data_IF_107063341359
#
_entry.id   IF_107063341359
#
_cell.length_a   1.000
_cell.length_b   1.000
_cell.length_c   1.000
_cell.angle_alpha   90.00
_cell.angle_beta   90.00
_cell.angle_gamma   90.00
#
_symmetry.space_group_name_H-M   'P 1'
#
loop_
_entity.id
_entity.type
_entity.pdbx_description
1 polymer ?
#
# COMPACT_ATOMS: atom_id res chain seq x y z
N UNK A 1 -58.37 49.35 -1.95
CA UNK A 1 -58.03 47.57 -1.68
C UNK A 1 -56.49 47.75 -0.76
N UNK A 2 -56.24 47.68 0.21
CA UNK A 2 -54.88 47.65 0.61
C UNK A 2 -54.64 46.13 0.92
N UNK A 3 -53.54 45.76 0.42
CA UNK A 3 -52.83 44.06 0.68
C UNK A 3 -52.10 44.23 2.13
N UNK A 4 -52.66 43.45 2.74
CA UNK A 4 -52.37 43.11 4.01
C UNK A 4 -51.10 42.32 3.86
N UNK A 5 -49.81 42.58 4.59
CA UNK A 5 -48.83 41.65 4.84
C UNK A 5 -49.08 40.96 5.55
N UNK A 6 -48.59 39.54 5.05
CA UNK A 6 -48.30 38.35 6.16
C UNK A 6 -47.38 38.51 7.31
N UNK A 7 -47.89 38.01 8.23
CA UNK A 7 -47.13 38.36 9.49
C UNK A 7 -45.42 37.59 9.96
N UNK A 8 -44.29 37.96 10.35
CA UNK A 8 -43.37 37.74 10.26
C UNK A 8 -42.85 36.03 10.49
N UNK A 9 -43.75 35.75 11.15
CA UNK A 9 -43.45 34.54 12.03
C UNK A 9 -43.42 33.50 10.74
N UNK A 10 -44.66 33.34 10.04
CA UNK A 10 -44.72 32.79 8.99
C UNK A 10 -43.70 32.81 7.62
N UNK A 11 -42.99 33.72 7.73
CA UNK A 11 -42.01 33.83 6.67
C UNK A 11 -40.75 33.16 6.92
N UNK A 12 -40.89 32.90 8.27
CA UNK A 12 -39.29 32.43 9.37
C UNK A 12 -39.16 30.51 9.04
N UNK A 13 -40.59 29.53 8.59
CA UNK A 13 -40.85 28.79 8.75
C UNK A 13 -40.59 28.17 6.99
N UNK A 14 -41.65 28.96 6.49
CA UNK A 14 -41.31 28.49 4.97
C UNK A 14 -39.93 28.81 4.70
N UNK A 15 -38.88 29.66 4.80
CA UNK A 15 -37.09 29.81 4.08
C UNK A 15 -36.25 28.30 5.43
N UNK A 16 -36.79 28.08 6.37
CA UNK A 16 -35.66 26.77 7.09
C UNK A 16 -36.97 25.53 6.12
N UNK A 17 -37.89 25.47 5.90
CA UNK A 17 -38.69 24.32 4.65
C UNK A 17 -37.70 23.94 3.93
N UNK A 18 -37.87 25.50 2.92
CA UNK A 18 -36.76 25.44 1.62
C UNK A 18 -35.50 25.30 1.99
N UNK A 19 -34.46 25.76 2.90
CA UNK A 19 -33.14 25.30 2.83
C UNK A 19 -33.07 23.83 3.46
N UNK A 20 -34.03 23.44 3.98
CA UNK A 20 -34.00 21.63 4.04
C UNK A 20 -34.47 20.83 2.93
N UNK A 21 -35.28 21.11 1.93
CA UNK A 21 -35.50 20.84 0.84
C UNK A 21 -34.34 21.23 -0.11
N UNK A 22 -33.77 21.76 -0.19
CA UNK A 22 -32.73 22.47 -1.35
C UNK A 22 -31.69 21.74 -0.43
N UNK A 23 -31.29 21.49 0.60
CA UNK A 23 -30.10 20.15 1.01
C UNK A 23 -30.50 19.31 0.74
N UNK A 24 -31.44 18.08 0.99
CA UNK A 24 -31.71 17.49 1.06
C UNK A 24 -31.94 16.65 -1.19
N UNK A 25 -32.91 18.12 -1.88
CA UNK A 25 -31.92 17.71 -3.45
C UNK A 25 -30.93 17.69 -3.62
N UNK A 26 -30.16 18.51 -3.24
CA UNK A 26 -28.93 18.79 -3.48
C UNK A 26 -28.01 17.53 -2.87
N UNK A 27 -28.51 16.92 -1.87
CA UNK A 27 -27.77 15.96 -1.52
C UNK A 27 -27.55 14.37 -2.23
N UNK A 28 -29.15 14.31 -2.58
CA UNK A 28 -29.78 12.98 -3.39
C UNK A 28 -29.33 13.29 -4.73
N UNK A 29 -29.53 14.72 -5.30
CA UNK A 29 -28.62 14.78 -6.71
C UNK A 29 -27.47 14.75 -7.08
N UNK A 30 -26.48 15.18 -6.08
CA UNK A 30 -25.19 15.03 -5.30
C UNK A 30 -24.83 13.17 -6.07
N UNK A 31 -25.38 12.26 -5.03
CA UNK A 31 -25.20 11.13 -5.07
C UNK A 31 -25.92 10.55 -6.34
N UNK A 32 -26.94 10.42 -6.94
CA UNK A 32 -27.61 10.23 -7.97
C UNK A 32 -26.37 10.20 -9.29
N UNK A 33 -25.80 11.35 -9.20
CA UNK A 33 -24.99 11.76 -10.20
C UNK A 33 -23.36 11.75 -9.96
N UNK A 34 -23.14 11.08 -8.91
CA UNK A 34 -21.73 10.63 -8.44
C UNK A 34 -22.22 8.70 -9.13
N UNK A 35 -23.28 8.23 -8.47
CA UNK A 35 -23.58 7.16 -9.24
C UNK A 35 -24.17 6.50 -10.14
N UNK A 36 -24.44 7.58 -11.18
CA UNK A 36 -24.66 7.39 -12.42
C UNK A 36 -23.70 7.78 -13.32
N UNK A 37 -22.19 8.78 -12.80
CA UNK A 37 -21.17 8.41 -13.49
C UNK A 37 -20.10 7.13 -13.70
N UNK A 38 -19.99 6.64 -11.55
CA UNK A 38 -19.25 5.31 -11.59
C UNK A 38 -20.18 4.31 -12.90
N UNK A 39 -21.23 4.32 -12.78
CA UNK A 39 -21.93 3.06 -13.90
C UNK A 39 -21.77 3.68 -15.61
N UNK A 40 -21.25 4.68 -15.71
CA UNK A 40 -20.93 5.06 -16.98
C UNK A 40 -19.25 4.94 -17.54
N UNK A 41 -19.07 3.64 -18.36
CA UNK A 41 -18.14 3.40 -18.97
C UNK A 41 -16.93 4.50 -19.59
N UNK A 42 -17.33 6.05 -20.27
CA UNK A 42 -16.64 6.66 -20.60
C UNK A 42 -16.14 7.72 -20.05
N UNK A 43 -17.30 8.07 -18.32
CA UNK A 43 -16.68 9.05 -17.78
C UNK A 43 -15.71 7.95 -16.41
N UNK A 44 -15.48 6.65 -16.67
CA UNK A 44 -14.91 6.11 -15.96
C UNK A 44 -13.32 5.89 -16.32
N UNK A 45 -13.62 5.89 -17.98
CA UNK A 45 -12.21 5.68 -18.50
C UNK A 45 -11.70 7.21 -18.63
N UNK A 46 -12.44 8.27 -18.66
CA UNK A 46 -11.40 9.57 -18.49
C UNK A 46 -11.15 10.00 -17.24
N UNK A 47 -12.03 9.28 -15.87
CA UNK A 47 -11.20 9.41 -14.68
C UNK A 47 -9.85 8.91 -14.86
N UNK A 48 -9.80 7.39 -15.19
CA UNK A 48 -8.61 6.66 -15.17
C UNK A 48 -7.50 7.08 -16.12
N UNK A 49 -8.12 7.89 -16.89
CA UNK A 49 -6.69 8.07 -18.29
C UNK A 49 -6.57 9.89 -17.09
N UNK A 50 -7.26 10.90 -16.95
CA UNK A 50 -6.97 11.42 -15.72
C UNK A 50 -5.68 11.37 -14.79
N UNK A 51 -6.06 9.97 -14.41
CA UNK A 51 -5.45 9.16 -12.88
C UNK A 51 -4.19 8.93 -13.62
N UNK A 52 -3.72 8.44 -14.62
CA UNK A 52 -2.41 7.87 -15.26
C UNK A 52 -1.58 9.03 -15.58
N UNK A 53 -2.76 10.10 -15.82
CA UNK A 53 -1.35 11.41 -16.31
C UNK A 53 -0.89 11.92 -14.99
N UNK A 54 -2.18 12.26 -13.91
CA UNK A 54 -1.75 12.49 -13.00
C UNK A 54 -0.37 11.65 -12.15
N UNK A 55 -0.46 10.09 -12.24
CA UNK A 55 0.75 9.66 -11.53
C UNK A 55 1.93 9.54 -12.86
N UNK A 56 2.18 9.92 -13.91
CA UNK A 56 2.87 10.03 -14.91
C UNK A 56 3.59 11.28 -14.10
N UNK A 57 3.02 12.55 -13.79
CA UNK A 57 3.87 13.56 -13.40
C UNK A 57 4.13 13.43 -11.94
N UNK A 58 3.35 12.86 -11.01
CA UNK A 58 4.03 12.42 -9.88
C UNK A 58 5.21 11.81 -9.76
N UNK A 59 5.36 10.75 -10.79
CA UNK A 59 6.77 9.91 -11.38
C UNK A 59 8.05 10.68 -11.40
N UNK A 60 7.39 11.64 -12.49
CA UNK A 60 8.81 12.46 -12.96
C UNK A 60 9.06 13.37 -11.90
N UNK A 61 8.14 13.96 -11.46
CA UNK A 61 8.20 15.91 -10.73
C UNK A 61 9.07 14.93 -9.08
N UNK A 62 8.48 14.19 -8.61
CA UNK A 62 8.52 13.42 -7.02
C UNK A 62 9.76 12.39 -7.17
N UNK A 63 10.34 12.16 -8.06
CA UNK A 63 10.96 10.83 -8.98
C UNK A 63 12.53 10.40 -7.82
N UNK A 64 12.70 11.69 -7.21
CA UNK A 64 13.66 11.35 -5.96
C UNK A 64 13.66 12.25 -4.74
N UNK A 65 12.12 12.80 -4.76
CA UNK A 65 11.92 13.00 -3.44
C UNK A 65 12.47 12.15 -2.44
N UNK A 66 12.33 12.41 -1.25
CA UNK A 66 12.31 11.47 -0.33
C UNK A 66 10.96 11.73 0.99
N UNK A 67 10.09 10.56 0.98
CA UNK A 67 9.53 11.03 2.42
C UNK A 67 9.58 11.68 3.29
N UNK A 68 8.80 12.24 4.30
CA UNK A 68 9.05 13.10 5.23
C UNK A 68 9.43 11.94 6.03
N UNK A 69 11.11 12.23 6.67
CA UNK A 69 11.19 11.79 8.23
C UNK A 69 10.79 12.43 9.52
N UNK A 70 10.43 11.31 10.45
CA UNK A 70 10.13 12.30 11.62
C UNK A 70 10.66 12.43 12.93
N UNK A 71 10.95 12.99 14.13
CA UNK A 71 11.65 12.51 14.96
C UNK A 71 11.63 11.21 15.58
N UNK A 72 12.10 10.90 16.61
CA UNK A 72 11.79 9.77 17.90
C UNK A 72 10.54 10.10 18.67
N UNK A 73 10.62 11.48 19.26
CA UNK A 73 9.31 11.63 19.44
C UNK A 73 7.84 11.85 19.31
N UNK A 74 8.23 11.55 18.02
CA UNK A 74 6.61 11.45 17.22
C UNK A 74 6.05 10.28 16.96
N UNK A 75 6.60 8.89 17.23
CA UNK A 75 6.82 7.79 17.08
C UNK A 75 5.60 7.30 18.24
N UNK A 76 4.02 7.03 17.75
CA UNK A 76 3.48 6.58 19.20
C UNK A 76 3.85 5.23 20.22
N UNK A 77 3.30 5.06 21.28
CA UNK A 77 3.52 3.77 22.57
C UNK A 77 3.41 2.30 21.30
N UNK A 78 2.55 2.66 20.39
CA UNK A 78 1.55 1.14 19.96
C UNK A 78 1.76 1.88 18.33
N UNK A 79 2.47 0.78 17.33
CA UNK A 79 2.06 0.85 16.03
C UNK A 79 0.96 -0.03 15.39
N UNK A 80 -0.32 0.56 14.82
CA UNK A 80 -1.27 0.08 14.47
C UNK A 80 -0.72 -1.02 13.16
N UNK A 81 -1.36 -2.22 12.99
CA UNK A 81 -1.45 -3.35 12.41
C UNK A 81 -2.36 -3.11 11.68
N UNK A 82 -2.15 -3.40 9.89
CA UNK A 82 -3.24 -3.13 8.63
C UNK A 82 -3.41 -4.47 8.29
N UNK A 83 -4.42 -4.89 8.01
CA UNK A 83 -5.14 -6.34 7.54
C UNK A 83 -4.85 -7.47 8.33
N UNK A 84 -4.34 -8.56 7.75
CA UNK A 84 -3.90 -9.63 8.52
C UNK A 84 -2.95 -9.86 9.41
N UNK A 85 -3.13 -10.21 10.58
CA UNK A 85 -2.47 -9.90 11.93
C UNK A 85 -1.31 -11.28 12.05
N UNK A 86 -1.83 -12.39 11.98
CA UNK A 86 -1.41 -13.59 12.10
C UNK A 86 -1.58 -14.60 10.58
N UNK A 87 -1.20 -14.94 9.87
CA UNK A 87 -0.97 -15.86 8.71
C UNK A 87 -1.79 -16.90 9.44
N UNK A 88 -2.66 -17.34 8.71
CA UNK A 88 -3.48 -18.61 9.14
C UNK A 88 -2.65 -20.05 8.44
N UNK A 89 -2.88 -20.92 9.06
CA UNK A 89 -2.44 -22.14 8.44
C UNK A 89 -1.13 -22.79 9.87
N UNK A 90 -1.12 -23.93 9.99
CA UNK A 90 0.46 -24.44 10.95
C UNK A 90 1.25 -24.36 10.38
N UNK A 91 1.71 -24.11 8.92
CA UNK A 91 3.21 -23.66 8.63
C UNK A 91 3.88 -22.36 9.10
N UNK A 92 3.20 -21.05 9.17
CA UNK A 92 3.76 -20.15 9.47
C UNK A 92 3.26 -20.04 11.01
N UNK A 93 2.32 -20.75 11.68
CA UNK A 93 2.64 -21.10 12.85
C UNK A 93 3.98 -21.82 13.56
N UNK A 94 4.52 -22.93 12.70
CA UNK A 94 5.92 -23.65 12.81
C UNK A 94 7.32 -22.44 12.80
N UNK A 95 6.74 -21.65 11.93
CA UNK A 95 7.42 -20.80 11.51
C UNK A 95 7.74 -19.65 12.55
N UNK A 96 6.88 -19.06 13.49
CA UNK A 96 6.69 -18.38 14.36
C UNK A 96 7.18 -19.04 15.43
N UNK A 97 7.14 -20.50 16.19
CA UNK A 97 7.65 -21.11 16.90
C UNK A 97 9.00 -21.51 16.85
N UNK A 98 9.63 -21.55 16.06
CA UNK A 98 11.04 -21.47 15.64
C UNK A 98 11.66 -20.51 15.62
N UNK A 99 11.35 -19.80 15.61
CA UNK A 99 11.41 -18.08 15.53
C UNK A 99 12.11 -17.69 14.02
N UNK A 100 11.76 -18.74 12.97
CA UNK A 100 11.77 -18.45 11.79
C UNK A 100 13.24 -18.61 11.42
N UNK A 101 13.96 -20.02 12.03
CA UNK A 101 14.83 -20.00 12.11
C UNK A 101 15.62 -20.72 10.49
N UNK A 102 14.33 -21.50 9.89
CA UNK A 102 14.42 -22.10 8.88
C UNK A 102 13.74 -21.45 7.57
N UNK A 103 13.23 -20.26 7.51
CA UNK A 103 12.59 -19.08 6.88
C UNK A 103 13.90 -18.61 6.00
N UNK A 104 13.51 -18.16 4.35
CA UNK A 104 14.44 -17.86 3.62
C UNK A 104 13.94 -16.88 2.93
N UNK A 105 14.24 -15.88 2.67
CA UNK A 105 14.09 -15.02 1.47
C UNK A 105 14.73 -15.39 -0.11
N UNK A 106 13.66 -16.04 -1.04
CA UNK A 106 14.17 -16.03 -2.53
C UNK A 106 14.08 -14.90 -3.29
N UNK A 107 14.78 -14.82 -3.93
CA UNK A 107 15.15 -13.18 -4.99
C UNK A 107 15.57 -13.92 -6.40
N UNK A 108 14.23 -13.92 -7.34
CA UNK A 108 14.80 -14.74 -8.75
C UNK A 108 13.67 -13.82 -10.01
N UNK A 109 13.44 -14.86 -11.04
CA UNK A 109 13.24 -14.04 -12.27
C UNK A 109 14.26 -13.49 -13.40
N UNK A 110 13.99 -12.30 -13.41
CA UNK A 110 15.06 -11.36 -14.31
C UNK A 110 16.31 -11.00 -13.44
N UNK A 111 17.05 -11.55 -12.84
CA UNK A 111 18.12 -11.57 -12.33
C UNK A 111 19.38 -12.36 -13.16
N UNK A 112 20.87 -12.16 -13.00
CA UNK A 112 21.74 -12.63 -13.23
C UNK A 112 22.45 -13.75 -12.67
N UNK A 113 21.94 -13.47 -10.91
CA UNK A 113 22.11 -14.31 -9.68
C UNK A 113 20.96 -14.84 -8.95
N UNK A 114 20.23 -15.60 -8.74
CA UNK A 114 19.65 -15.57 -8.17
C UNK A 114 20.04 -15.66 -6.42
N UNK A 115 19.15 -15.40 -5.54
CA UNK A 115 19.81 -15.46 -4.08
C UNK A 115 18.44 -15.77 -3.61
N UNK A 116 19.13 -17.05 -2.48
CA UNK A 116 18.40 -17.58 -1.40
C UNK A 116 18.82 -16.84 0.26
N UNK A 117 17.95 -16.35 0.67
CA UNK A 117 18.85 -15.37 1.89
C UNK A 117 18.07 -15.99 3.35
N UNK A 118 19.12 -16.38 4.43
CA UNK A 118 19.07 -16.07 5.34
C UNK A 118 18.50 -14.65 6.28
N UNK A 119 17.67 -14.70 7.82
CA UNK A 119 17.25 -13.84 8.39
C UNK A 119 18.56 -13.24 8.72
N UNK A 120 19.81 -13.91 9.23
CA UNK A 120 20.83 -13.60 9.43
C UNK A 120 22.14 -13.05 8.25
N UNK A 121 21.93 -13.30 7.25
CA UNK A 121 22.79 -13.00 6.13
C UNK A 121 22.13 -11.52 5.88
N UNK A 122 20.69 -11.15 5.76
CA UNK A 122 20.05 -9.82 5.75
C UNK A 122 20.24 -8.96 6.48
N UNK A 123 20.21 -9.44 7.67
CA UNK A 123 20.85 -8.85 8.72
C UNK A 123 22.68 -8.15 8.82
N UNK A 124 23.25 -8.96 8.27
CA UNK A 124 24.64 -8.70 7.82
C UNK A 124 24.83 -7.45 6.87
N UNK A 125 23.91 -7.46 6.04
CA UNK A 125 24.34 -6.23 5.36
C UNK A 125 24.01 -4.82 5.30
N UNK A 126 24.05 -3.80 4.81
CA UNK A 126 24.57 -2.72 5.06
C UNK A 126 22.65 -1.90 5.10
N UNK A 127 22.21 -2.03 6.55
CA UNK A 127 21.11 -1.37 6.60
C UNK A 127 20.93 0.29 6.27
N UNK A 128 19.60 0.46 6.76
CA UNK A 128 19.29 1.42 6.91
C UNK A 128 17.79 1.95 8.00
N UNK A 129 18.33 3.07 8.90
CA UNK A 129 17.13 2.85 9.87
C UNK A 129 16.37 4.23 9.26
N UNK A 130 14.60 4.25 9.64
CA UNK A 130 14.18 5.41 9.40
C UNK A 130 12.97 5.39 9.80
N UNK A 131 12.82 7.12 10.37
CA UNK A 131 11.22 7.20 11.06
C UNK A 131 10.21 7.87 10.30
N UNK A 132 8.82 6.75 9.50
CA UNK A 132 8.55 6.95 8.73
C UNK A 132 6.61 7.01 8.71
N UNK A 133 6.26 7.72 8.50
CA UNK A 133 4.37 7.68 8.76
C UNK A 133 4.14 6.41 7.49
N UNK A 134 3.04 5.22 8.20
CA UNK A 134 2.42 4.78 7.27
C UNK A 134 1.35 5.53 6.94
N UNK A 135 0.94 5.48 5.76
CA UNK A 135 -0.82 6.19 5.64
C UNK A 135 -1.45 5.18 4.28
N UNK A 136 -2.74 4.76 5.57
CA UNK A 136 -3.29 3.90 5.11
C UNK A 136 -4.67 4.25 4.32
N UNK A 137 -5.14 3.56 3.43
CA UNK A 137 -6.02 3.87 2.46
C UNK A 137 -7.77 4.14 3.12
N UNK A 138 -7.44 3.48 4.29
CA UNK A 138 -8.62 3.58 4.89
C UNK A 138 -9.14 4.99 6.05
N UNK A 139 -7.51 5.98 5.50
CA UNK A 139 -8.06 7.39 5.96
C UNK A 139 -7.03 7.36 7.82
N UNK A 140 -6.46 6.45 7.70
CA UNK A 140 -5.59 6.57 9.16
C UNK A 140 -4.22 6.68 8.61
N UNK A 141 -2.92 7.30 9.67
CA UNK A 141 -2.15 6.82 9.75
C UNK A 141 -1.18 6.68 11.33
N UNK A 142 0.31 6.51 10.89
CA UNK A 142 0.88 5.67 11.89
C UNK A 142 2.23 6.33 11.60
N UNK A 143 3.29 6.52 12.56
CA UNK A 143 4.63 6.73 12.82
C UNK A 143 5.59 6.01 13.43
N UNK A 144 6.33 5.26 12.76
CA UNK A 144 7.46 4.24 13.07
C UNK A 144 8.89 4.12 13.35
N UNK A 145 9.25 3.46 13.69
CA UNK A 145 11.19 3.41 13.21
C UNK A 145 11.12 2.21 12.98
N UNK A 146 11.60 2.07 11.34
CA UNK A 146 12.01 1.19 10.51
C UNK A 146 13.42 1.06 10.54
N UNK A 147 13.93 -0.65 10.80
CA UNK A 147 15.15 -0.94 10.50
C UNK A 147 15.25 -1.45 9.35
N UNK A 148 16.06 -2.11 8.54
CA UNK A 148 16.00 -3.18 7.50
C UNK A 148 17.16 -2.89 6.31
N UNK A 149 16.83 -4.31 5.18
CA UNK A 149 18.21 -3.91 4.39
C UNK A 149 17.85 -2.55 2.93
N UNK A 150 18.57 -1.55 2.46
CA UNK A 150 17.90 -1.50 1.30
C UNK A 150 17.56 -2.14 0.30
N UNK A 151 16.17 -2.43 -0.25
CA UNK A 151 16.05 -3.09 -1.61
C UNK A 151 16.95 -3.09 -2.83
N UNK A 152 17.17 -1.90 -3.26
CA UNK A 152 18.27 -1.40 -3.81
C UNK A 152 19.55 -2.22 -3.94
N UNK A 153 19.98 -2.77 -2.43
CA UNK A 153 21.26 -3.46 -2.23
C UNK A 153 21.07 -4.71 -2.78
N UNK A 154 20.16 -5.42 -2.48
CA UNK A 154 19.85 -6.41 -2.56
C UNK A 154 19.41 -6.81 -4.09
N UNK A 155 18.72 -5.78 -4.76
CA UNK A 155 18.89 -5.93 -6.13
C UNK A 155 20.10 -5.73 -7.50
N UNK A 156 21.25 -5.05 -6.52
CA UNK A 156 22.55 -5.06 -6.62
C UNK A 156 23.03 -6.36 -7.00
N UNK A 157 23.04 -6.79 -5.93
CA UNK A 157 23.84 -8.27 -5.25
C UNK A 157 23.25 -9.64 -6.35
N UNK A 158 21.91 -9.31 -6.39
CA UNK A 158 21.07 -10.48 -7.66
C UNK A 158 21.50 -9.63 -9.36
N UNK A 159 21.48 -8.96 -9.45
CA UNK A 159 22.33 -8.34 -10.86
C UNK A 159 21.14 -8.59 -11.51
N UNK A 160 20.59 -7.74 -11.27
CA UNK A 160 19.42 -7.51 -12.21
C UNK A 160 19.04 -7.37 -13.29
N UNK A 161 18.54 -7.85 -14.56
CA UNK A 161 18.25 -7.68 -15.79
C UNK A 161 17.81 -6.63 -16.32
N UNK A 162 18.26 -5.97 -17.33
CA UNK A 162 17.71 -4.53 -17.84
C UNK A 162 16.47 -5.24 -18.71
N UNK A 163 16.19 -6.35 -18.39
CA UNK A 163 13.82 -6.55 -19.16
C UNK A 163 13.67 -6.18 -18.37
N UNK A 164 13.92 -6.40 -16.88
CA UNK A 164 13.20 -6.18 -15.61
C UNK A 164 12.47 -5.10 -15.49
N UNK A 165 11.39 -5.05 -15.68
CA UNK A 165 10.53 -3.50 -15.23
C UNK A 165 9.89 -3.61 -14.12
N UNK A 166 9.59 -4.67 -13.21
CA UNK A 166 9.15 -4.47 -11.94
C UNK A 166 9.55 -5.47 -10.88
N UNK A 167 9.08 -5.42 -9.31
CA UNK A 167 9.32 -6.29 -8.85
C UNK A 167 8.71 -6.99 -8.12
N UNK A 168 8.05 -8.10 -7.81
CA UNK A 168 7.02 -8.56 -7.39
C UNK A 168 7.47 -9.04 -6.16
N UNK A 169 6.67 -9.29 -4.82
CA UNK A 169 6.39 -9.19 -3.51
C UNK A 169 5.94 -10.55 -3.15
N UNK A 170 6.54 -11.51 -2.86
CA UNK A 170 5.28 -12.78 -2.77
C UNK A 170 5.62 -13.06 -1.03
N UNK A 171 3.85 -12.88 -0.70
CA UNK A 171 3.78 -13.26 1.13
C UNK A 171 3.21 -14.19 1.53
N UNK A 172 3.72 -14.66 2.49
CA UNK A 172 2.85 -15.87 3.45
C UNK A 172 1.37 -15.50 3.47
N UNK A 173 0.94 -14.29 3.39
CA UNK A 173 -0.42 -14.10 4.05
C UNK A 173 -1.64 -14.31 2.66
N UNK A 174 -2.58 -15.17 3.18
CA UNK A 174 -3.83 -15.55 2.69
C UNK A 174 -5.02 -14.92 2.85
N UNK A 175 -5.21 -14.59 1.77
CA UNK A 175 -6.51 -13.28 1.87
C UNK A 175 -7.82 -14.01 2.02
N UNK A 176 -8.18 -15.15 1.39
CA UNK A 176 -9.18 -15.68 1.56
C UNK A 176 -8.92 -17.15 2.36
N UNK A 177 -9.99 -17.21 3.40
CA UNK A 177 -10.41 -18.67 4.19
C UNK A 177 -10.52 -19.60 3.25
N UNK A 178 -11.69 -19.70 2.47
CA UNK A 178 -11.80 -20.34 1.79
C UNK A 178 -11.96 -20.62 0.36
N UNK A 179 -10.42 -20.12 0.04
CA UNK A 179 -9.65 -20.44 -0.81
C UNK A 179 -7.94 -20.50 -0.73
N UNK A 180 -7.78 -21.61 -0.06
CA UNK A 180 -5.41 -21.34 -0.25
C UNK A 180 -4.75 -20.68 -1.12
N UNK A 181 -5.10 -21.22 -2.25
CA UNK A 181 -4.57 -20.37 -3.50
C UNK A 181 -4.70 -18.70 -3.55
N UNK A 182 -5.50 -18.14 -2.64
CA UNK A 182 -5.92 -16.89 -2.84
C UNK A 182 -4.68 -16.23 -1.72
N UNK A 183 -3.55 -15.71 -2.22
CA UNK A 183 -1.61 -15.61 -1.45
C UNK A 183 -1.99 -14.03 -1.47
N UNK A 184 -1.58 -13.40 -0.69
CA UNK A 184 -1.28 -11.56 -1.34
C UNK A 184 0.25 -11.57 -1.63
N UNK A 185 -0.17 -11.03 -2.78
CA UNK A 185 1.40 -10.62 -3.54
C UNK A 185 0.94 -8.81 -3.56
N UNK A 186 2.15 -8.77 -4.12
CA UNK A 186 2.47 -6.95 -4.76
C UNK A 186 3.42 -6.60 -5.51
N UNK A 187 3.46 -5.48 -6.21
CA UNK A 187 4.98 -4.57 -7.19
C UNK A 187 4.85 -3.90 -6.82
N UNK A 188 5.62 -3.35 -7.57
CA UNK A 188 6.17 -1.52 -7.31
C UNK A 188 7.27 -1.63 -9.10
N UNK A 189 6.90 -0.30 -9.54
CA UNK A 189 8.20 -0.48 -10.45
C UNK A 189 10.03 0.14 -10.24
N UNK A 190 10.48 0.12 -10.70
CA UNK A 190 11.92 -0.36 -10.24
C UNK A 190 12.63 1.17 -9.97
N UNK A 191 11.97 2.06 -10.07
CA UNK A 191 11.70 3.64 -9.35
C UNK A 191 12.00 3.74 -8.06
N UNK A 192 10.84 2.98 -7.62
CA UNK A 192 10.06 2.86 -6.23
C UNK A 192 11.26 1.73 -5.27
N UNK A 193 11.85 0.56 -5.99
CA UNK A 193 12.07 -0.67 -6.20
C UNK A 193 13.66 0.43 -5.83
N UNK A 194 14.67 1.01 -6.69
CA UNK A 194 15.67 1.48 -5.96
C UNK A 194 15.69 3.25 -5.27
N UNK A 195 14.42 3.48 -4.54
CA UNK A 195 14.33 4.49 -4.06
C UNK A 195 14.96 4.39 -2.53
N UNK A 196 15.60 5.06 -1.98
CA UNK A 196 16.64 5.41 -0.74
C UNK A 196 16.13 4.86 0.22
N UNK A 197 14.48 4.59 0.65
CA UNK A 197 13.59 4.84 1.71
C UNK A 197 13.12 3.14 1.05
N UNK A 198 12.91 2.65 0.19
CA UNK A 198 12.64 1.51 -0.27
C UNK A 198 13.48 0.25 0.52
N UNK A 199 12.77 -0.28 1.51
CA UNK A 199 13.76 -0.84 2.50
C UNK A 199 12.83 -2.61 3.32
N UNK A 200 13.62 -3.72 3.21
CA UNK A 200 13.01 -4.83 4.34
C UNK A 200 13.19 -4.72 5.02
N UNK A 201 12.16 -4.89 6.00
CA UNK A 201 12.30 -3.90 7.52
C UNK A 201 11.86 -5.82 8.24
N UNK A 202 12.93 -5.50 8.92
CA UNK A 202 13.09 -6.61 10.37
C UNK A 202 12.82 -6.01 11.57
N UNK A 203 12.92 -4.66 11.99
CA UNK A 203 13.05 -4.22 12.63
C UNK A 203 11.75 -2.88 13.23
N UNK A 204 10.99 -2.83 14.09
CA UNK A 204 10.02 -1.81 14.31
C UNK A 204 10.37 -1.20 15.53
N UNK A 205 10.41 0.07 16.05
CA UNK A 205 10.43 0.64 16.85
C UNK A 205 11.86 0.11 18.13
N UNK A 206 12.79 -0.68 17.47
CA UNK A 206 14.00 -0.97 18.17
C UNK A 206 14.24 -2.27 18.76
N UNK A 207 12.84 -2.83 17.98
CA UNK A 207 12.38 -4.64 18.62
C UNK A 207 12.53 -5.31 17.16
N UNK A 208 12.29 -6.59 17.12
CA UNK A 208 12.25 -7.40 16.39
C UNK A 208 10.53 -7.14 15.61
N UNK A 209 10.60 -7.60 14.48
CA UNK A 209 9.58 -6.71 13.79
C UNK A 209 8.23 -8.16 14.20
N UNK A 210 7.33 -7.26 15.12
CA UNK A 210 6.11 -8.48 15.55
C UNK A 210 4.82 -8.43 14.06
N UNK A 211 4.77 -10.47 14.70
CA UNK A 211 3.95 -10.83 13.77
C UNK A 211 2.76 -10.15 13.01
N UNK A 212 1.90 -9.34 13.70
CA UNK A 212 0.82 -8.58 13.23
C UNK A 212 1.27 -7.55 12.41
N UNK A 213 2.57 -7.33 12.33
CA UNK A 213 3.42 -6.12 11.52
C UNK A 213 4.67 -6.53 9.93
N UNK A 214 4.18 -7.91 10.06
CA UNK A 214 4.40 -8.46 9.09
C UNK A 214 5.88 -9.24 9.40
N UNK A 215 6.05 -9.97 10.54
CA UNK A 215 7.23 -10.79 10.53
C UNK A 215 7.78 -11.98 9.66
N UNK A 216 9.13 -12.26 9.41
CA UNK A 216 9.92 -11.67 10.14
C UNK A 216 10.61 -10.39 9.41
N UNK A 217 10.05 -10.81 8.13
CA UNK A 217 10.27 -9.29 7.08
C UNK A 217 8.95 -9.05 6.21
N UNK A 218 8.93 -7.31 6.15
CA UNK A 218 8.07 -6.61 5.53
C UNK A 218 9.09 -5.83 4.36
N UNK A 219 8.09 -5.40 3.29
CA UNK A 219 8.65 -4.23 2.54
C UNK A 219 8.12 -2.78 3.22
N UNK A 220 8.90 -2.04 3.29
CA UNK A 220 8.50 -0.29 3.71
C UNK A 220 8.86 0.16 1.66
N UNK A 221 7.94 1.43 1.35
CA UNK A 221 7.65 1.34 0.49
C UNK A 221 6.98 3.06 0.50
N UNK A 222 8.38 3.83 1.02
CA UNK A 222 7.36 5.09 1.74
C UNK A 222 6.91 6.14 1.19
N UNK A 223 6.84 6.10 -0.37
CA UNK A 223 6.16 7.09 -1.47
C UNK A 223 4.77 6.22 -1.48
N UNK A 224 4.50 5.14 -1.15
CA UNK A 224 3.21 4.55 -1.55
C UNK A 224 2.58 4.03 -0.43
N UNK A 225 1.14 4.11 -0.30
CA UNK A 225 0.13 3.95 0.44
C UNK A 225 0.47 2.43 1.13
N UNK A 226 -0.20 2.31 2.09
CA UNK A 226 -0.24 0.92 3.03
C UNK A 226 -0.43 -0.07 2.20
N UNK A 227 -1.42 -0.14 1.36
CA UNK A 227 -1.63 -1.79 0.47
C UNK A 227 -0.14 -2.00 0.29
N UNK A 228 0.78 -1.27 -0.83
CA UNK A 228 1.49 -1.45 -1.64
C UNK A 228 2.93 -1.96 -0.50
N UNK A 229 2.82 -1.93 0.57
CA UNK A 229 3.99 -1.94 1.86
C UNK A 229 3.64 -3.43 2.33
N UNK A 230 4.17 -4.89 1.43
CA UNK A 230 3.46 -6.15 2.04
C UNK A 230 4.11 -6.75 3.03
N UNK A 231 3.76 -7.59 3.49
CA UNK A 231 4.38 -8.23 4.98
C UNK A 231 4.38 -9.48 4.86
N UNK A 232 5.02 -10.35 5.80
CA UNK A 232 5.43 -11.51 5.74
C UNK A 232 6.01 -12.23 4.02
N UNK A 233 6.98 -11.47 3.75
CA UNK A 233 7.66 -11.79 2.60
C UNK A 233 8.28 -13.47 2.80
N UNK A 234 8.57 -13.60 1.68
CA UNK A 234 9.15 -14.98 1.32
C UNK A 234 10.23 -15.35 0.07
N UNK A 235 9.73 -14.25 -1.11
CA UNK A 235 10.05 -13.92 -2.35
C UNK A 235 9.87 -12.79 -2.97
N UNK A 236 10.84 -12.27 -3.81
CA UNK A 236 11.31 -11.48 -4.51
C UNK A 236 11.03 -11.83 -5.54
N UNK A 237 10.42 -11.16 -6.97
CA UNK A 237 10.22 -11.85 -8.51
C UNK A 237 10.69 -10.79 -9.04
N UNK A 238 11.62 -10.54 -10.19
CA UNK A 238 11.80 -9.27 -10.94
C UNK A 238 11.19 -10.14 -12.09
N UNK A 239 9.73 -9.03 -13.07
CA UNK A 239 9.59 -9.09 -14.13
C UNK A 239 9.53 -8.55 -15.30
N UNK A 240 9.06 -8.42 -16.32
CA UNK A 240 8.86 -7.25 -17.45
C UNK A 240 7.60 -7.58 -17.61
N UNK A 241 6.43 -8.25 -17.05
CA UNK A 241 4.98 -7.76 -17.24
C UNK A 241 4.50 -8.20 -16.22
N UNK A 242 3.39 -7.93 -15.75
CA UNK A 242 2.62 -8.92 -14.77
C UNK A 242 1.41 -9.45 -15.48
N UNK A 243 1.76 -9.91 -16.96
CA UNK A 243 0.69 -11.03 -17.51
C UNK A 243 0.90 -12.30 -17.04
N UNK A 244 2.11 -12.60 -16.81
CA UNK A 244 1.77 -14.07 -15.73
C UNK A 244 1.65 -14.43 -14.47
N UNK A 245 1.26 -12.77 -13.78
CA UNK A 245 0.72 -12.71 -12.09
C UNK A 245 -0.58 -12.83 -12.44
N UNK A 246 -1.19 -13.68 -11.25
CA UNK A 246 -2.54 -14.20 -10.60
C UNK A 246 -3.40 -13.22 -11.89
N UNK A 247 -4.51 -11.94 -11.63
CA UNK A 247 -5.19 -10.95 -11.81
C UNK A 247 -4.43 -10.31 -13.33
N UNK A 248 -3.61 -10.81 -13.27
CA UNK A 248 -2.85 -9.86 -14.57
C UNK A 248 -2.52 -7.85 -14.08
N UNK A 249 -2.72 -7.48 -13.20
CA UNK A 249 -2.93 -5.97 -12.10
C UNK A 249 -1.33 -5.43 -12.01
N UNK A 250 -0.86 -6.60 -10.95
CA UNK A 250 0.01 -6.16 -10.18
C UNK A 250 0.46 -6.34 -8.71
N UNK A 251 -0.70 -6.94 -8.32
CA UNK A 251 -1.16 -6.92 -6.65
C UNK A 251 -2.26 -7.46 -6.45
N UNK A 252 -2.53 -7.77 -5.14
CA UNK A 252 -3.55 -8.21 -4.51
C UNK A 252 -5.00 -7.16 -4.97
N UNK A 253 -4.54 -6.30 -4.20
CA UNK A 253 -5.78 -5.39 -4.04
C UNK A 253 -5.76 -4.91 -5.53
N UNK A 254 -5.08 -4.29 -6.17
CA UNK A 254 -5.26 -4.11 -7.57
C UNK A 254 -5.90 -5.31 -8.47
N UNK A 255 -5.85 -6.33 -8.08
CA UNK A 255 -6.74 -7.71 -8.84
C UNK A 255 -8.40 -7.29 -7.95
N UNK A 256 -8.46 -6.32 -7.21
CA UNK A 256 -9.39 -6.61 -6.59
C UNK A 256 -10.33 -4.57 -6.93
N UNK A 257 -9.15 -3.84 -8.04
CA UNK A 257 -9.63 -2.79 -8.26
C UNK A 257 -8.93 -1.79 -7.71
N UNK A 258 -8.20 -2.10 -7.28
CA UNK A 258 -7.53 -0.52 -6.73
C UNK A 258 -5.97 0.11 -7.36
N UNK A 259 -5.55 1.22 -7.65
CA UNK A 259 -4.88 1.36 -8.48
C UNK A 259 -3.44 1.06 -8.21
N UNK A 260 -2.68 0.21 -9.29
CA UNK A 260 -1.75 -0.03 -9.26
C UNK A 260 -0.11 0.80 -8.61
N UNK A 261 -0.55 2.28 -8.92
CA UNK A 261 0.63 3.06 -8.15
C UNK A 261 -0.17 4.11 -7.58
N UNK A 262 -0.46 3.24 -5.72
CA UNK A 262 -0.42 3.99 -5.10
C UNK A 262 0.43 5.35 -4.36
N UNK A 263 1.05 6.29 -4.57
CA UNK A 263 1.62 7.29 -5.00
C UNK A 263 1.02 8.51 -3.65
N UNK A 264 2.33 8.96 -2.79
CA UNK A 264 2.10 9.74 -1.68
C UNK A 264 2.65 10.79 -1.91
#
# INVERSE_FOLDING_TARGET
>A
MKKLAKPRFEQRRERRGFMRAGLALAATGGLAGCDALSHNDTAVDILRSAESLSNSVHRVLGRRAMAQEFSPSDVPPVFRANGTTMPPGEDYAEMVATGFADWRLTVDGLVGKPLELTMQELQAMPTRTQITRHDCVEGWSCIGQWKGVRLSHLLGLAQVRPEAKFVVFHCLDQMDADDEDTVYYESIDMDDAFHEQTILAWELNGKPLPVANGAPLRARIERQLGYKQPKYLHRIELVESFAALRGGRGGYWEDQGYNWYGGI
#
